data_IF_835297965975
#
_entry.id   IF_835297965975
#
_cell.length_a   1.000
_cell.length_b   1.000
_cell.length_c   1.000
_cell.angle_alpha   90.00
_cell.angle_beta   90.00
_cell.angle_gamma   90.00
#
_symmetry.space_group_name_H-M   'P 1'
#
loop_
_entity.id
_entity.type
_entity.pdbx_description
1 polymer ?
#
# COMPACT_ATOMS: atom_id res chain seq x y z
N UNK A 1 19.07 -4.63 -2.91
CA UNK A 1 19.19 -3.47 -3.14
C UNK A 1 17.93 -2.84 -2.77
N UNK A 2 17.82 -2.62 -1.56
CA UNK A 2 17.07 -1.65 -1.14
C UNK A 2 16.29 -0.69 -2.64
N UNK A 3 14.75 -0.40 -2.55
CA UNK A 3 14.83 -0.07 -3.74
C UNK A 3 15.16 1.54 -3.70
N UNK A 4 15.29 1.87 -4.67
CA UNK A 4 16.20 3.05 -5.13
C UNK A 4 15.25 4.32 -4.86
N UNK A 5 16.37 5.18 -4.33
CA UNK A 5 15.55 6.10 -4.11
C UNK A 5 14.69 6.84 -5.32
N UNK A 6 12.96 7.41 -4.98
CA UNK A 6 12.52 7.77 -6.02
C UNK A 6 12.68 8.74 -6.36
N UNK A 7 13.95 9.82 -5.98
CA UNK A 7 14.30 11.27 -6.60
C UNK A 7 15.94 11.12 -7.23
N UNK A 8 16.01 10.90 -8.40
CA UNK A 8 17.43 11.16 -8.92
C UNK A 8 17.87 12.78 -9.45
N UNK A 9 18.54 13.22 -8.82
CA UNK A 9 18.85 15.08 -9.14
C UNK A 9 20.48 14.53 -9.59
N UNK A 10 20.31 15.22 -10.87
CA UNK A 10 21.97 15.64 -11.36
C UNK A 10 21.84 17.51 -11.37
N UNK A 11 22.58 17.58 -12.15
CA UNK A 11 23.04 19.48 -12.30
C UNK A 11 21.79 19.83 -13.36
N UNK A 12 21.06 19.64 -13.98
CA UNK A 12 20.23 19.88 -14.70
C UNK A 12 18.83 19.77 -14.20
N UNK A 13 18.51 18.95 -12.77
CA UNK A 13 17.45 18.68 -12.41
C UNK A 13 16.30 17.81 -11.80
N UNK A 14 16.12 17.28 -11.40
CA UNK A 14 15.58 16.00 -10.78
C UNK A 14 14.31 14.90 -11.29
N UNK A 15 14.56 13.72 -11.67
CA UNK A 15 13.86 12.79 -12.08
C UNK A 15 12.83 12.23 -11.07
N UNK A 16 11.69 12.02 -11.11
CA UNK A 16 11.12 11.43 -9.94
C UNK A 16 10.37 10.38 -10.59
N UNK A 17 10.78 8.91 -9.91
CA UNK A 17 10.55 7.77 -10.16
C UNK A 17 9.20 7.36 -9.20
N UNK A 18 7.99 6.30 -9.36
CA UNK A 18 7.62 5.84 -8.57
C UNK A 18 8.03 4.13 -7.82
N UNK A 19 7.64 3.59 -6.78
CA UNK A 19 8.27 2.20 -6.73
C UNK A 19 8.35 1.20 -7.96
N UNK A 20 7.39 1.30 -8.86
CA UNK A 20 6.70 0.58 -10.07
C UNK A 20 8.10 0.61 -10.47
N UNK A 21 8.96 1.61 -10.87
CA UNK A 21 10.00 2.03 -11.55
C UNK A 21 9.39 3.69 -12.53
N UNK A 22 8.42 2.96 -13.47
CA UNK A 22 8.05 4.17 -14.89
C UNK A 22 7.13 4.06 -15.10
N UNK A 23 6.75 4.92 -15.12
CA UNK A 23 5.08 5.76 -14.71
C UNK A 23 4.15 4.88 -16.14
N UNK A 24 3.36 4.74 -16.04
CA UNK A 24 2.07 4.21 -16.93
C UNK A 24 2.23 4.85 -18.04
N UNK A 25 2.14 5.76 -18.62
CA UNK A 25 2.48 6.68 -19.87
C UNK A 25 3.81 6.80 -20.56
N UNK A 26 4.84 6.48 -19.60
CA UNK A 26 5.84 5.99 -20.15
C UNK A 26 7.09 7.04 -20.01
N UNK A 27 6.25 8.64 -19.56
CA UNK A 27 6.99 10.23 -19.49
C UNK A 27 7.49 9.93 -17.92
N UNK A 28 8.93 10.49 -18.04
CA UNK A 28 9.50 11.16 -16.95
C UNK A 28 8.91 12.28 -16.20
N UNK A 29 9.09 12.41 -14.70
CA UNK A 29 8.67 13.84 -14.05
C UNK A 29 9.40 14.07 -13.72
N UNK A 30 9.44 14.93 -14.48
CA UNK A 30 11.22 16.26 -14.55
C UNK A 30 10.59 17.28 -13.56
N UNK A 31 11.61 17.39 -12.80
CA UNK A 31 11.41 18.90 -11.65
C UNK A 31 12.49 19.65 -11.58
N UNK A 32 12.57 20.91 -11.43
CA UNK A 32 13.61 21.79 -11.33
C UNK A 32 14.62 21.30 -9.99
N UNK A 33 13.97 21.49 -8.90
CA UNK A 33 14.80 20.93 -7.56
C UNK A 33 13.87 20.12 -6.46
N UNK A 34 14.63 19.66 -5.41
CA UNK A 34 13.90 18.70 -4.11
C UNK A 34 14.38 19.12 -3.11
N UNK A 35 13.98 19.28 -2.11
CA UNK A 35 14.23 19.75 -0.57
C UNK A 35 14.10 18.66 0.50
N UNK A 36 14.60 18.53 1.30
CA UNK A 36 14.44 17.34 2.35
C UNK A 36 14.74 17.97 3.45
N UNK A 37 13.68 18.19 4.13
CA UNK A 37 13.49 19.32 5.46
C UNK A 37 13.25 17.32 6.88
N UNK A 38 13.88 17.88 7.93
CA UNK A 38 13.95 17.57 8.96
C UNK A 38 13.24 17.38 9.85
N UNK A 39 12.73 18.67 9.80
CA UNK A 39 11.77 19.12 11.22
C UNK A 39 9.78 19.91 10.38
N UNK A 40 9.33 20.15 11.30
CA UNK A 40 8.24 20.70 10.99
C UNK A 40 8.37 22.15 10.44
N UNK A 41 9.38 23.06 11.00
CA UNK A 41 9.26 24.15 10.94
C UNK A 41 10.39 24.21 9.00
N UNK A 42 11.22 23.45 9.15
CA UNK A 42 11.61 23.13 7.54
C UNK A 42 10.85 22.63 6.34
N UNK A 43 9.97 22.29 6.93
CA UNK A 43 8.70 21.75 5.94
C UNK A 43 7.72 23.23 5.79
N UNK A 44 7.53 23.83 6.81
CA UNK A 44 6.40 25.21 7.00
C UNK A 44 7.77 26.25 5.68
N UNK A 45 8.82 26.05 6.29
CA UNK A 45 10.01 27.30 5.65
C UNK A 45 10.09 26.69 4.16
N UNK A 46 10.10 25.25 3.33
CA UNK A 46 9.61 24.84 2.04
C UNK A 46 8.43 25.54 1.48
N UNK A 47 7.41 25.25 2.18
CA UNK A 47 6.09 25.67 1.54
C UNK A 47 6.08 27.37 1.46
N UNK A 48 6.65 28.00 2.74
CA UNK A 48 6.96 29.50 2.52
C UNK A 48 7.57 29.77 1.66
N UNK A 49 8.45 29.54 1.32
CA UNK A 49 9.26 30.02 0.28
C UNK A 49 9.01 29.43 -1.04
N UNK A 50 8.37 28.22 -1.68
CA UNK A 50 7.45 28.12 -2.43
C UNK A 50 6.65 29.29 -2.82
N UNK A 51 6.02 29.24 -1.81
CA UNK A 51 4.71 30.25 -2.51
C UNK A 51 5.46 31.93 -2.48
N UNK A 52 6.35 32.23 -1.81
CA UNK A 52 6.92 33.55 -2.37
C UNK A 52 7.16 33.34 -3.46
N UNK A 53 7.85 32.95 -4.15
CA UNK A 53 8.65 32.30 -5.16
C UNK A 53 7.36 31.75 -6.32
N UNK A 54 6.45 31.92 -6.31
CA UNK A 54 5.51 31.16 -6.96
C UNK A 54 5.67 29.93 -7.77
N UNK A 55 5.99 29.29 -6.61
CA UNK A 55 6.63 27.76 -6.98
C UNK A 55 5.44 26.73 -6.79
N UNK A 56 5.25 25.74 -7.50
CA UNK A 56 4.22 24.84 -7.80
C UNK A 56 4.96 23.61 -6.76
N UNK A 57 4.32 23.36 -5.76
CA UNK A 57 4.94 21.84 -4.61
C UNK A 57 4.38 20.60 -4.97
N UNK A 58 5.02 19.95 -5.34
CA UNK A 58 4.28 18.69 -4.62
C UNK A 58 5.49 17.71 -3.68
N UNK A 59 4.65 17.07 -3.05
CA UNK A 59 5.11 15.99 -1.75
C UNK A 59 5.61 14.91 -2.23
N UNK A 60 6.56 14.21 -1.68
CA UNK A 60 6.95 12.83 -1.77
C UNK A 60 7.70 12.00 -1.02
N UNK A 61 6.57 10.83 -1.03
CA UNK A 61 7.48 9.79 0.37
C UNK A 61 8.35 8.90 0.20
N UNK A 62 9.07 8.75 1.11
CA UNK A 62 10.59 7.72 0.51
C UNK A 62 10.19 6.81 -0.09
N UNK A 63 9.02 6.08 -0.66
CA UNK A 63 9.03 5.32 -2.01
C UNK A 63 8.10 5.44 -2.72
N UNK A 64 7.79 6.75 -2.74
CA UNK A 64 6.53 7.19 -4.20
C UNK A 64 5.66 6.31 -4.25
N UNK A 65 5.34 5.75 -3.37
CA UNK A 65 4.12 4.59 -4.10
C UNK A 65 2.95 4.39 -4.42
N UNK A 66 3.07 5.41 -5.71
CA UNK A 66 1.52 5.75 -6.03
C UNK A 66 1.53 5.10 -7.54
N UNK A 67 0.58 4.34 -8.05
CA UNK A 67 0.26 4.00 -9.37
C UNK A 67 0.21 5.59 -10.35
N UNK A 68 -0.70 6.25 -9.70
CA UNK A 68 -0.93 7.74 -10.40
C UNK A 68 -0.26 8.54 -9.98
N UNK A 69 -0.15 9.57 -11.29
CA UNK A 69 1.37 10.47 -10.92
C UNK A 69 1.02 11.50 -10.50
N UNK A 70 0.09 11.15 -9.53
CA UNK A 70 -0.02 12.29 -8.01
C UNK A 70 0.84 13.35 -7.96
N UNK A 71 2.11 12.33 -7.29
CA UNK A 71 3.13 13.33 -6.74
C UNK A 71 4.03 14.32 -8.18
N UNK A 72 3.70 14.37 -9.57
CA UNK A 72 3.96 14.46 -10.10
C UNK A 72 3.56 15.89 -10.72
N UNK A 73 4.33 17.27 -10.92
CA UNK A 73 3.88 18.29 -10.88
C UNK A 73 3.23 18.60 -12.44
N UNK A 74 2.38 19.20 -12.62
CA UNK A 74 1.78 20.13 -13.40
C UNK A 74 2.38 20.78 -14.78
N UNK A 75 3.30 21.31 -14.37
CA UNK A 75 4.02 22.92 -14.69
C UNK A 75 4.84 22.01 -16.00
N UNK A 76 4.26 22.72 -17.21
CA UNK A 76 4.52 22.98 -18.49
C UNK A 76 6.49 23.30 -18.55
N UNK A 77 6.24 24.03 -17.51
CA UNK A 77 7.70 25.15 -17.28
C UNK A 77 8.77 25.34 -16.51
N UNK A 78 8.60 23.77 -15.62
CA UNK A 78 10.03 23.43 -14.81
C UNK A 78 9.72 24.17 -13.57
N UNK A 79 8.49 25.38 -13.26
CA UNK A 79 8.33 25.74 -11.96
C UNK A 79 7.80 25.25 -10.64
N UNK A 80 8.37 23.96 -10.44
CA UNK A 80 8.21 22.86 -9.47
C UNK A 80 9.33 22.87 -8.90
N UNK A 81 8.75 22.24 -7.34
CA UNK A 81 10.03 21.85 -6.59
C UNK A 81 8.95 20.56 -5.86
N UNK A 82 9.93 19.73 -5.36
CA UNK A 82 9.68 18.25 -4.60
C UNK A 82 10.39 18.77 -3.22
N UNK A 83 9.06 18.33 -2.37
CA UNK A 83 9.13 18.20 -0.71
C UNK A 83 9.27 16.29 -0.62
N UNK A 84 10.52 16.36 -0.07
CA UNK A 84 10.61 15.01 0.18
C UNK A 84 10.55 14.58 1.65
N UNK A 85 9.71 13.81 2.44
CA UNK A 85 9.60 13.54 3.20
C UNK A 85 10.07 12.23 4.00
N UNK A 86 10.93 12.48 3.25
CA UNK A 86 12.07 10.73 3.37
C UNK A 86 12.62 11.00 4.73
N UNK A 87 13.20 12.48 5.10
CA UNK A 87 14.18 12.68 6.60
C UNK A 87 13.21 13.21 7.68
N UNK A 88 12.05 13.22 7.36
CA UNK A 88 10.53 13.93 8.38
C UNK A 88 10.11 12.72 8.48
N UNK A 89 10.36 12.01 9.49
CA UNK A 89 10.33 10.61 9.93
C UNK A 89 10.44 9.76 10.93
N UNK A 90 10.92 10.73 11.78
CA UNK A 90 11.34 10.68 13.61
C UNK A 90 10.69 10.59 14.58
N UNK A 91 9.34 11.36 14.35
CA UNK A 91 8.64 11.48 15.60
C UNK A 91 7.33 10.26 15.48
N UNK A 92 7.06 9.48 16.79
CA UNK A 92 5.97 8.70 16.82
C UNK A 92 5.59 8.61 18.11
N UNK A 93 4.66 9.39 18.66
CA UNK A 93 4.42 9.82 20.11
C UNK A 93 3.20 9.06 20.42
N UNK A 94 2.96 7.77 21.45
CA UNK A 94 2.09 7.08 21.58
C UNK A 94 1.18 7.64 23.20
N UNK A 95 -0.26 7.85 22.95
CA UNK A 95 -0.67 8.20 24.18
C UNK A 95 -1.49 7.10 24.63
N UNK A 96 -1.12 6.13 25.29
CA UNK A 96 -1.88 4.63 26.24
C UNK A 96 -2.77 5.15 26.53
N UNK A 97 -2.84 6.30 27.37
CA UNK A 97 -4.22 6.26 28.02
C UNK A 97 -5.80 7.08 27.23
N UNK A 98 -5.10 7.78 25.92
CA UNK A 98 -6.49 8.10 25.29
C UNK A 98 -6.43 7.37 23.78
N UNK A 99 -5.51 6.56 24.21
CA UNK A 99 -5.70 5.33 22.65
C UNK A 99 -5.36 5.66 21.56
N UNK A 100 -4.21 6.66 21.26
CA UNK A 100 -3.88 7.52 20.35
C UNK A 100 -2.20 7.91 19.88
N UNK A 101 -2.67 7.47 18.47
CA UNK A 101 -0.63 7.76 18.42
C UNK A 101 -0.48 8.82 17.21
N UNK A 102 0.07 10.19 17.54
CA UNK A 102 0.58 11.54 16.66
C UNK A 102 1.89 11.12 16.00
N UNK A 103 2.33 11.07 14.83
CA UNK A 103 3.15 10.83 13.71
C UNK A 103 3.47 11.63 12.96
N UNK A 104 4.69 11.70 12.73
CA UNK A 104 5.42 12.58 11.53
C UNK A 104 5.18 12.16 10.36
N UNK A 105 4.34 12.88 9.44
CA UNK A 105 3.96 12.12 7.70
C UNK A 105 4.46 11.07 6.84
N UNK A 106 5.71 11.25 7.07
CA UNK A 106 6.89 10.35 6.60
C UNK A 106 6.98 9.50 7.52
N UNK A 107 6.65 9.09 8.22
CA UNK A 107 6.86 8.08 9.08
C UNK A 107 6.48 6.99 8.05
N UNK A 108 6.68 5.60 8.09
CA UNK A 108 6.63 4.46 7.60
C UNK A 108 5.66 3.67 8.27
N UNK A 109 5.05 2.93 7.60
CA UNK A 109 3.48 2.07 8.38
C UNK A 109 4.22 0.93 9.15
N UNK A 110 5.00 0.31 8.66
CA UNK A 110 6.08 -0.35 9.76
C UNK A 110 6.57 -0.07 11.06
N UNK A 111 7.30 0.77 10.92
CA UNK A 111 7.95 1.15 12.50
C UNK A 111 6.51 2.01 12.97
N UNK A 112 5.25 2.50 12.26
CA UNK A 112 4.17 3.01 13.57
C UNK A 112 3.68 1.85 14.01
N UNK A 113 3.44 0.64 13.48
CA UNK A 113 3.22 -0.38 13.90
C UNK A 113 3.90 -1.03 14.76
N UNK A 114 5.24 -1.58 14.73
CA UNK A 114 6.12 -2.07 15.67
C UNK A 114 6.04 -0.73 16.90
N UNK A 115 6.16 0.02 16.91
CA UNK A 115 5.91 1.05 18.09
C UNK A 115 4.62 1.40 18.60
N UNK A 116 3.45 0.79 18.15
CA UNK A 116 2.33 0.92 18.76
C UNK A 116 2.27 -0.33 19.55
N UNK A 117 2.48 -1.42 19.23
CA UNK A 117 2.71 -2.72 19.68
C UNK A 117 3.34 -2.84 20.56
N UNK A 118 4.05 -2.41 20.91
CA UNK A 118 5.50 -1.87 21.99
C UNK A 118 4.85 -1.71 23.02
N UNK A 119 3.67 -0.64 23.32
CA UNK A 119 2.81 0.04 24.23
C UNK A 119 1.29 -0.94 24.24
N UNK A 120 1.60 -2.57 23.42
CA UNK A 120 -0.12 -3.01 23.77
C UNK A 120 -0.44 -2.91 22.98
N UNK A 121 -0.81 -2.14 22.08
CA UNK A 121 -1.85 -1.42 21.26
C UNK A 121 -1.68 -1.48 19.68
N UNK A 122 -3.10 -1.01 19.31
CA UNK A 122 -2.98 -1.88 17.48
C UNK A 122 -3.14 -0.59 16.70
N UNK A 123 -3.14 -0.32 15.41
CA UNK A 123 -3.91 0.51 14.82
C UNK A 123 -4.91 -0.08 14.34
N UNK A 124 -5.87 0.59 14.45
CA UNK A 124 -7.57 -0.06 13.99
C UNK A 124 -7.40 -0.78 12.55
N UNK A 125 -7.15 0.39 12.07
CA UNK A 125 -6.60 -0.09 10.29
C UNK A 125 -5.33 0.12 9.76
N UNK A 126 -4.91 -0.82 8.95
CA UNK A 126 -3.70 -0.35 8.23
C UNK A 126 -3.63 -1.18 6.66
N UNK A 127 -2.98 -0.90 5.83
CA UNK A 127 -2.89 -1.68 4.75
C UNK A 127 -2.35 -2.88 4.80
N UNK A 128 -2.62 -3.21 3.41
CA UNK A 128 -1.90 -4.70 3.27
C UNK A 128 -0.27 -4.74 2.66
N UNK A 129 -0.16 -3.24 2.42
CA UNK A 129 1.29 -3.12 1.41
C UNK A 129 1.90 -2.05 2.56
N UNK A 130 3.19 -1.89 3.24
CA UNK A 130 3.69 -1.71 4.24
C UNK A 130 4.44 -0.25 4.06
N UNK A 131 4.99 -0.18 3.06
CA UNK A 131 5.95 0.74 2.47
C UNK A 131 4.99 2.06 2.28
N UNK A 132 3.83 2.64 2.65
CA UNK A 132 3.78 3.55 2.13
C UNK A 132 3.92 4.44 3.56
N UNK A 133 4.06 5.59 3.47
CA UNK A 133 4.04 6.85 4.54
C UNK A 133 2.81 6.98 4.94
N UNK A 134 2.87 7.09 6.44
CA UNK A 134 1.18 7.69 6.97
C UNK A 134 1.17 8.77 6.60
N UNK A 135 1.52 9.63 6.02
CA UNK A 135 0.72 11.34 5.59
C UNK A 135 0.47 10.73 3.89
N UNK A 136 1.32 10.24 3.05
CA UNK A 136 0.64 9.24 1.92
C UNK A 136 -0.32 8.77 1.94
N UNK A 137 -0.72 7.57 2.80
CA UNK A 137 -1.73 6.94 3.25
C UNK A 137 -3.01 7.76 3.38
N UNK A 138 -3.06 8.54 4.40
CA UNK A 138 -4.09 9.41 4.50
C UNK A 138 -4.45 10.32 3.30
N UNK A 139 -3.60 10.43 2.68
CA UNK A 139 -3.92 11.54 1.71
C UNK A 139 -4.56 10.74 0.33
N UNK A 140 -4.46 9.73 0.60
CA UNK A 140 -4.53 8.88 -0.80
C UNK A 140 -5.58 7.86 -0.69
N UNK A 141 -6.54 7.82 0.97
CA UNK A 141 -7.61 6.66 1.22
C UNK A 141 -6.85 5.74 1.33
N UNK A 142 -5.70 5.15 1.61
CA UNK A 142 -4.92 3.84 1.35
C UNK A 142 -6.04 2.88 2.85
N UNK A 143 -6.35 1.87 2.38
CA UNK A 143 -7.28 1.05 3.32
C UNK A 143 -6.46 -0.17 3.83
N UNK A 144 -7.25 -0.93 4.47
CA UNK A 144 -7.15 -2.84 4.58
C UNK A 144 -8.59 -2.95 3.57
N UNK A 145 -8.95 -3.96 4.79
CA UNK A 145 -10.41 -5.01 4.29
C UNK A 145 -11.12 -4.76 5.80
N UNK A 146 -12.48 -4.13 6.31
CA UNK A 146 -13.58 -4.48 7.14
C UNK A 146 -14.60 -3.45 7.14
N UNK A 147 -15.79 -4.26 6.89
CA UNK A 147 -17.02 -3.46 7.42
C UNK A 147 -17.59 -3.56 8.45
N UNK A 148 -17.06 -3.83 9.45
CA UNK A 148 -17.15 -3.65 10.98
C UNK A 148 -16.76 -1.95 11.17
N UNK A 149 -17.56 -1.80 12.30
CA UNK A 149 -17.61 -0.19 12.77
C UNK A 149 -16.82 1.05 12.10
N UNK A 150 -15.96 1.85 11.59
CA UNK A 150 -15.72 2.81 10.62
C UNK A 150 -15.30 2.21 9.29
N UNK A 151 -15.06 0.77 9.41
CA UNK A 151 -14.48 -0.14 8.27
C UNK A 151 -13.05 0.17 7.90
N UNK A 152 -12.47 -0.77 6.80
CA UNK A 152 -10.43 -0.87 6.82
C UNK A 152 -10.15 0.66 6.27
N UNK A 153 -10.58 1.82 6.28
CA UNK A 153 -9.57 2.79 5.64
C UNK A 153 -9.01 3.33 6.70
N UNK A 154 -7.75 4.07 6.35
CA UNK A 154 -6.98 4.32 7.30
C UNK A 154 -7.42 5.42 7.72
N UNK A 155 -7.73 6.74 6.53
CA UNK A 155 -8.32 8.44 6.80
C UNK A 155 -9.50 8.15 8.26
N UNK A 156 -10.66 6.76 8.03
CA UNK A 156 -11.75 7.06 9.00
C UNK A 156 -11.45 7.15 10.33
N UNK A 157 -10.42 6.30 10.52
CA UNK A 157 -9.49 6.70 12.08
C UNK A 157 -8.50 7.78 12.52
N UNK A 158 -8.50 8.38 11.58
CA UNK A 158 -7.71 9.89 11.71
C UNK A 158 -8.46 10.79 12.81
N UNK A 159 -7.78 11.04 14.04
CA UNK A 159 -8.72 12.05 14.94
C UNK A 159 -7.93 13.74 15.23
N UNK A 160 -6.90 13.39 14.22
CA UNK A 160 -6.33 14.71 14.03
C UNK A 160 -5.42 14.68 12.86
N UNK A 161 -4.78 16.16 12.13
CA UNK A 161 -3.81 16.57 11.12
C UNK A 161 -3.60 17.82 11.60
N UNK A 162 -2.28 18.11 11.48
CA UNK A 162 -1.16 19.45 10.73
C UNK A 162 -0.83 19.50 9.73
N UNK A 163 -1.67 20.56 9.16
CA UNK A 163 -2.23 20.73 7.59
C UNK A 163 -1.27 21.93 7.60
N UNK A 164 0.31 21.97 6.94
CA UNK A 164 0.68 23.26 6.32
C UNK A 164 0.33 24.12 5.04
N UNK A 165 -0.24 25.12 5.04
CA UNK A 165 -1.13 25.99 3.79
C UNK A 165 -0.13 26.97 3.68
N UNK A 166 -0.43 27.29 2.13
CA UNK A 166 0.16 28.88 1.82
C UNK A 166 -0.38 30.22 3.18
N UNK A 167 0.19 31.02 3.12
CA UNK A 167 -0.07 31.78 3.35
C UNK A 167 0.38 33.15 3.28
N UNK A 168 0.17 34.41 3.45
CA UNK A 168 0.24 35.85 3.36
C UNK A 168 1.67 36.21 3.87
N UNK A 169 2.27 37.50 3.68
CA UNK A 169 3.38 37.72 3.94
C UNK A 169 4.06 38.14 4.93
N UNK A 170 2.45 38.78 6.02
CA UNK A 170 2.68 38.57 7.42
C UNK A 170 2.60 37.58 8.01
N UNK A 171 1.91 36.65 7.54
CA UNK A 171 2.25 35.11 8.35
C UNK A 171 3.65 34.50 7.67
N UNK A 172 4.55 35.07 7.22
CA UNK A 172 5.86 34.40 6.63
C UNK A 172 5.55 33.46 5.73
N UNK A 173 4.70 33.78 4.41
CA UNK A 173 4.20 33.09 3.53
C UNK A 173 3.69 31.41 3.36
N UNK A 174 4.07 31.15 4.79
CA UNK A 174 3.17 29.64 5.11
C UNK A 174 2.65 29.80 6.73
N UNK A 175 1.36 28.66 7.09
CA UNK A 175 0.65 28.61 8.50
C UNK A 175 0.28 27.03 8.45
N UNK A 176 0.57 26.88 9.62
CA UNK A 176 0.38 25.33 10.29
C UNK A 176 -0.81 25.56 10.71
N UNK A 177 -2.09 24.49 9.65
CA UNK A 177 -3.21 24.79 10.55
C UNK A 177 -3.32 23.30 11.49
N UNK A 178 -3.58 23.52 12.82
CA UNK A 178 -4.09 21.97 13.57
C UNK A 178 -5.31 21.93 13.63
N UNK A 179 -5.71 20.59 13.02
CA UNK A 179 -7.29 20.10 12.56
C UNK A 179 -7.63 18.75 13.48
N UNK A 180 -8.35 18.68 14.39
CA UNK A 180 -8.60 18.26 15.24
C UNK A 180 -9.74 17.80 15.50
N UNK A 181 -10.30 16.66 16.09
CA UNK A 181 -11.61 16.63 16.87
C UNK A 181 -12.87 16.46 15.75
N UNK A 182 -13.73 17.48 16.13
CA UNK A 182 -15.03 18.06 15.02
C UNK A 182 -15.10 19.85 14.32
N UNK A 183 -13.53 19.54 14.03
CA UNK A 183 -13.15 21.11 12.85
C UNK A 183 -13.69 20.49 11.83
N UNK A 184 -14.51 21.35 10.95
CA UNK A 184 -15.12 20.93 9.63
C UNK A 184 -14.10 20.68 8.49
N UNK A 185 -12.77 21.10 8.72
CA UNK A 185 -11.72 21.22 8.07
C UNK A 185 -10.84 19.94 7.70
N UNK A 186 -11.10 18.96 9.08
CA UNK A 186 -10.47 17.72 8.96
C UNK A 186 -10.88 16.78 7.81
N UNK A 187 -12.03 16.67 7.68
CA UNK A 187 -12.72 16.02 6.52
C UNK A 187 -12.23 16.47 5.19
N UNK A 188 -11.71 17.53 4.84
CA UNK A 188 -11.04 17.47 3.67
C UNK A 188 -9.66 17.52 3.83
N UNK A 189 -9.25 17.60 5.16
CA UNK A 189 -7.53 16.84 4.68
C UNK A 189 -7.58 15.96 4.72
N UNK A 190 -8.51 15.03 5.21
CA UNK A 190 -8.97 13.46 5.31
C UNK A 190 -8.55 13.24 3.81
N UNK A 191 -7.71 12.63 3.30
CA UNK A 191 -8.20 11.96 1.31
C UNK A 191 -7.91 13.07 0.63
N UNK A 192 -7.21 13.76 0.95
CA UNK A 192 -6.84 15.67 0.38
C UNK A 192 -5.87 15.24 -1.38
N UNK A 193 -5.49 14.19 -1.74
CA UNK A 193 -4.90 14.19 -2.71
C UNK A 193 -3.63 15.13 -2.84
N UNK A 194 -3.56 15.34 -1.57
CA UNK A 194 -2.27 16.28 -1.79
C UNK A 194 -2.17 18.14 -2.19
N UNK A 195 -3.57 18.10 -2.24
CA UNK A 195 -3.77 18.91 -2.98
C UNK A 195 -4.16 20.26 -2.28
N UNK A 196 -4.73 20.43 -0.99
CA UNK A 196 -5.16 21.16 0.26
C UNK A 196 -4.26 21.73 1.03
N UNK A 197 -2.83 20.80 0.77
CA UNK A 197 -1.58 21.40 1.78
C UNK A 197 -0.99 20.26 1.97
N UNK A 198 0.35 20.39 2.60
CA UNK A 198 1.36 19.69 3.12
C UNK A 198 0.55 18.95 4.69
N UNK A 199 0.45 17.81 4.38
CA UNK A 199 0.09 17.07 5.92
C UNK A 199 1.60 16.82 6.73
N UNK A 200 1.97 17.66 7.87
CA UNK A 200 3.08 17.22 8.32
C UNK A 200 3.01 16.44 9.70
N UNK A 201 1.58 15.92 10.37
CA UNK A 201 1.38 15.47 11.38
C UNK A 201 0.05 14.79 11.25
N UNK A 202 -0.05 13.08 11.52
CA UNK A 202 -1.02 13.03 11.87
C UNK A 202 -1.28 12.10 13.23
N UNK A 203 -2.40 12.47 13.23
CA UNK A 203 -2.65 11.56 14.74
C UNK A 203 -4.42 10.74 14.46
N UNK A 204 -3.92 9.66 14.83
CA UNK A 204 -4.64 8.31 14.65
C UNK A 204 -5.51 7.68 15.85
N UNK A 205 -6.41 7.12 15.99
CA UNK A 205 -7.28 6.58 17.39
C UNK A 205 -6.42 5.07 17.45
N UNK A 206 -5.91 4.47 18.30
CA UNK A 206 -5.52 3.17 18.62
C UNK A 206 -6.78 2.50 19.45
N UNK A 207 -6.83 0.94 19.62
CA UNK A 207 -7.24 0.05 19.68
C UNK A 207 -6.65 -1.05 20.94
N UNK A 208 -6.44 -1.42 21.81
CA UNK A 208 -5.81 -2.51 22.34
C UNK A 208 -5.29 -3.45 21.39
N UNK A 209 -4.37 -3.90 21.80
CA UNK A 209 -3.51 -5.17 21.11
C UNK A 209 -4.48 -6.28 21.31
N UNK A 210 -4.50 -6.65 19.97
CA UNK A 210 -5.11 -8.58 19.76
C UNK A 210 -3.49 -8.98 18.67
N UNK A 211 -4.47 -10.33 18.75
CA UNK A 211 -4.40 -11.16 17.45
C UNK A 211 -5.19 -11.57 17.02
N UNK A 212 -4.64 -12.03 15.75
CA UNK A 212 -5.71 -12.55 14.48
C UNK A 212 -5.63 -14.52 14.22
N UNK A 213 -6.59 -14.77 13.72
CA UNK A 213 -6.99 -16.22 13.47
C UNK A 213 -6.98 -16.54 12.08
N UNK A 214 -6.12 -16.83 11.20
CA UNK A 214 -6.30 -16.83 10.03
C UNK A 214 -6.25 -18.34 9.24
N UNK A 215 -7.59 -18.61 8.60
CA UNK A 215 -7.80 -19.34 7.79
C UNK A 215 -7.95 -18.83 6.62
N UNK A 216 -6.87 -19.82 5.12
CA UNK A 216 -7.09 -19.67 3.88
C UNK A 216 -8.13 -20.77 3.30
N UNK A 217 -8.97 -20.69 3.11
CA UNK A 217 -9.91 -21.55 2.17
C UNK A 217 -10.01 -21.47 0.71
N UNK A 218 -9.34 -21.92 -0.31
CA UNK A 218 -8.96 -22.42 -1.49
C UNK A 218 -10.10 -23.65 -2.22
N UNK A 219 -11.48 -22.92 -2.59
CA UNK A 219 -12.50 -23.35 -3.28
C UNK A 219 -12.93 -23.04 -4.53
N UNK A 220 -14.22 -23.34 -5.42
CA UNK A 220 -14.07 -23.09 -6.21
C UNK A 220 -14.78 -21.41 -6.13
N UNK A 221 -15.03 -21.02 -7.03
CA UNK A 221 -15.72 -19.59 -7.14
C UNK A 221 -17.47 -19.32 -7.76
N UNK A 222 -17.89 -20.34 -7.42
CA UNK A 222 -19.44 -20.42 -7.20
C UNK A 222 -20.08 -19.75 -6.19
N UNK A 223 -20.78 -18.75 -6.64
CA UNK A 223 -21.59 -18.39 -5.95
C UNK A 223 -20.88 -16.91 -4.72
N UNK A 224 -19.72 -16.70 -5.42
CA UNK A 224 -19.14 -15.37 -4.43
C UNK A 224 -20.44 -14.47 -4.72
N UNK A 225 -20.70 -13.82 -5.76
CA UNK A 225 -21.40 -12.94 -6.44
C UNK A 225 -22.72 -12.72 -4.95
N UNK A 226 -22.81 -13.74 -4.23
CA UNK A 226 -24.20 -14.28 -3.65
C UNK A 226 -23.78 -14.16 -2.18
N UNK A 227 -22.16 -14.64 -1.75
CA UNK A 227 -21.55 -14.74 -0.47
C UNK A 227 -20.85 -14.10 -0.09
N UNK A 228 -20.50 -12.98 -0.83
CA UNK A 228 -19.31 -12.02 -0.43
C UNK A 228 -19.67 -11.07 0.45
N UNK A 229 -21.15 -11.06 0.48
CA UNK A 229 -21.81 -9.57 1.53
C UNK A 229 -21.99 -10.42 2.61
N UNK A 230 -22.27 -12.11 3.03
CA UNK A 230 -22.08 -12.13 4.31
C UNK A 230 -20.74 -12.68 4.76
N UNK A 231 -19.75 -12.99 4.18
CA UNK A 231 -18.61 -13.14 4.56
C UNK A 231 -18.10 -11.93 5.23
N UNK A 232 -17.89 -10.79 4.17
CA UNK A 232 -17.62 -9.55 4.96
C UNK A 232 -18.28 -8.72 5.88
N UNK A 233 -19.22 -9.41 6.73
CA UNK A 233 -20.07 -9.31 7.93
C UNK A 233 -19.75 -10.08 8.66
N UNK A 234 -19.53 -11.17 8.45
CA UNK A 234 -18.98 -12.36 9.43
C UNK A 234 -17.72 -12.20 10.02
N UNK A 235 -16.62 -12.40 9.11
CA UNK A 235 -15.55 -11.97 9.51
C UNK A 235 -14.47 -10.46 9.28
N UNK A 236 -13.89 -9.87 10.80
CA UNK A 236 -13.65 -8.35 11.00
C UNK A 236 -12.88 -7.86 9.68
N UNK A 237 -12.19 -9.00 9.35
CA UNK A 237 -11.59 -8.99 8.21
C UNK A 237 -11.23 -9.43 6.93
N UNK A 238 -12.24 -9.92 6.18
CA UNK A 238 -12.75 -10.43 4.93
C UNK A 238 -12.22 -10.40 4.10
N UNK A 239 -11.68 -11.03 3.25
CA UNK A 239 -10.99 -10.89 1.92
C UNK A 239 -11.38 -12.12 1.16
N UNK A 240 -11.65 -12.02 -0.37
CA UNK A 240 -11.79 -12.95 -1.24
C UNK A 240 -10.80 -12.56 -2.69
N UNK A 241 -9.70 -13.26 -2.82
CA UNK A 241 -9.16 -13.62 -3.81
C UNK A 241 -9.74 -14.71 -4.86
N UNK A 242 -9.97 -13.95 -6.18
CA UNK A 242 -10.55 -14.95 -6.81
C UNK A 242 -9.78 -14.91 -8.00
N UNK A 243 -9.99 -16.05 -8.41
CA UNK A 243 -8.91 -16.71 -10.25
C UNK A 243 -9.75 -16.96 -10.92
N UNK A 244 -10.92 -15.94 -11.61
CA UNK A 244 -11.80 -16.72 -12.68
C UNK A 244 -11.46 -17.70 -13.86
N UNK A 245 -10.03 -17.48 -13.74
CA UNK A 245 -9.13 -18.22 -14.96
C UNK A 245 -9.37 -19.69 -14.95
N UNK A 246 -9.44 -19.84 -13.38
CA UNK A 246 -9.40 -21.34 -13.18
C UNK A 246 -10.40 -21.75 -12.15
N UNK A 247 -11.49 -20.95 -12.35
CA UNK A 247 -12.56 -20.90 -11.69
C UNK A 247 -12.32 -21.37 -9.82
N UNK A 248 -11.44 -20.64 -9.29
CA UNK A 248 -11.41 -20.54 -8.27
C UNK A 248 -11.52 -19.26 -7.26
N UNK A 249 -11.67 -19.56 -6.01
CA UNK A 249 -11.75 -18.40 -5.05
C UNK A 249 -11.19 -19.17 -3.85
N UNK A 250 -10.10 -17.53 -3.35
CA UNK A 250 -9.69 -18.34 -1.79
C UNK A 250 -10.74 -16.96 -0.92
N UNK A 251 -11.03 -17.57 -0.27
CA UNK A 251 -11.64 -17.25 1.42
C UNK A 251 -10.53 -16.56 2.06
N UNK A 252 -10.52 -15.59 3.04
CA UNK A 252 -9.80 -15.39 4.20
C UNK A 252 -10.85 -15.70 5.00
N UNK A 253 -11.25 -16.09 6.59
CA UNK A 253 -11.49 -16.53 7.74
C UNK A 253 -10.65 -16.11 8.17
N UNK A 254 -10.80 -14.25 9.04
CA UNK A 254 -9.90 -13.63 9.72
C UNK A 254 -10.53 -13.01 11.29
N UNK A 255 -10.14 -13.82 11.93
CA UNK A 255 -11.38 -13.36 13.46
C UNK A 255 -10.05 -12.66 14.24
N UNK A 256 -10.71 -11.66 15.01
CA UNK A 256 -9.92 -11.76 16.44
C UNK A 256 -9.85 -12.39 17.18
N UNK A 257 -8.83 -12.44 17.89
CA UNK A 257 -9.02 -13.36 18.90
C UNK A 257 -8.40 -12.50 20.02
N UNK A 258 -7.73 -13.46 21.65
CA UNK A 258 -7.18 -12.30 22.79
C UNK A 258 -6.14 -12.77 23.01
N UNK A 259 -5.28 -11.73 22.94
CA UNK A 259 -3.72 -11.25 23.03
C UNK A 259 -3.18 -12.56 24.05
N UNK A 260 -3.47 -13.45 24.60
CA UNK A 260 -3.30 -14.35 25.73
C UNK A 260 -3.38 -15.72 24.96
N UNK A 261 -3.92 -15.95 23.51
CA UNK A 261 -4.19 -17.30 22.26
C UNK A 261 -2.73 -17.80 21.85
N UNK A 262 -2.47 -18.71 22.01
CA UNK A 262 -0.76 -19.44 21.87
C UNK A 262 -0.91 -19.25 20.25
N UNK A 263 0.49 -18.67 19.43
CA UNK A 263 0.87 -18.88 18.58
C UNK A 263 1.02 -17.12 18.20
N UNK A 264 2.49 -17.42 17.45
CA UNK A 264 3.10 -16.14 16.81
C UNK A 264 3.31 -16.42 15.55
N UNK A 265 2.27 -17.18 14.68
CA UNK A 265 2.34 -16.79 13.21
C UNK A 265 2.39 -14.71 12.30
N UNK A 266 3.10 -15.42 11.60
CA UNK A 266 3.28 -14.49 10.44
C UNK A 266 2.74 -14.79 9.56
N UNK A 267 2.56 -13.39 8.43
CA UNK A 267 2.05 -13.71 7.40
C UNK A 267 3.50 -12.75 6.56
N UNK A 268 3.94 -13.82 5.65
CA UNK A 268 5.20 -13.40 4.76
C UNK A 268 4.79 -13.63 3.47
N UNK A 269 3.98 -12.08 2.79
CA UNK A 269 3.41 -12.25 2.13
C UNK A 269 4.36 -12.61 0.60
N UNK A 270 4.13 -13.66 -0.09
CA UNK A 270 5.11 -14.12 -1.39
C UNK A 270 5.39 -12.83 -2.34
N UNK A 271 3.90 -12.34 -2.53
CA UNK A 271 3.74 -11.22 -3.53
C UNK A 271 5.15 -10.36 -3.03
N UNK A 272 4.97 -9.79 -2.00
CA UNK A 272 5.73 -8.86 -2.04
C UNK A 272 7.41 -9.06 -1.30
N UNK A 273 7.76 -10.43 -1.45
CA UNK A 273 9.31 -11.20 -1.10
C UNK A 273 9.84 -10.78 -2.27
N UNK A 274 11.42 -10.24 -2.19
CA UNK A 274 12.37 -10.20 -3.32
C UNK A 274 12.26 -11.42 -4.21
N UNK A 275 12.76 -11.30 -5.14
CA UNK A 275 12.73 -12.69 -6.06
C UNK A 275 14.02 -12.05 -7.02
N UNK A 276 14.69 -13.24 -7.72
CA UNK A 276 15.87 -13.04 -8.06
C UNK A 276 15.44 -12.46 -9.81
N UNK A 277 15.18 -11.51 -10.69
CA UNK A 277 15.24 -10.87 -11.94
C UNK A 277 14.72 -12.25 -12.76
N UNK A 278 15.62 -12.98 -13.23
CA UNK A 278 15.54 -13.63 -13.84
C UNK A 278 14.17 -14.85 -14.09
N UNK A 279 14.01 -14.88 -12.30
CA UNK A 279 13.05 -15.97 -12.51
C UNK A 279 11.79 -15.26 -13.23
N UNK A 280 11.16 -13.77 -13.04
CA UNK A 280 9.64 -13.56 -13.52
C UNK A 280 10.25 -13.27 -15.40
N UNK A 281 11.80 -12.72 -15.53
CA UNK A 281 12.01 -13.44 -16.94
C UNK A 281 11.33 -14.40 -17.42
N UNK A 282 11.76 -15.18 -16.88
CA UNK A 282 11.65 -16.67 -17.36
C UNK A 282 10.37 -16.54 -17.68
N UNK A 283 9.39 -16.61 -16.48
CA UNK A 283 8.18 -16.67 -16.49
C UNK A 283 7.39 -16.31 -17.27
N UNK A 284 7.85 -14.73 -17.54
CA UNK A 284 7.59 -13.87 -18.66
C UNK A 284 7.59 -14.43 -20.06
N UNK A 285 8.74 -15.58 -20.34
CA UNK A 285 9.43 -15.76 -21.25
C UNK A 285 8.60 -16.84 -21.61
N UNK A 286 8.54 -17.75 -21.26
CA UNK A 286 7.15 -18.93 -21.28
C UNK A 286 5.91 -18.52 -21.53
N UNK A 287 5.34 -17.52 -20.94
CA UNK A 287 4.12 -17.04 -21.21
C UNK A 287 4.03 -16.35 -22.40
N UNK A 288 4.84 -16.02 -23.15
CA UNK A 288 4.80 -15.28 -24.67
C UNK A 288 5.16 -16.31 -25.54
N UNK A 289 6.04 -17.24 -24.94
CA UNK A 289 6.04 -18.57 -26.39
C UNK A 289 4.88 -19.38 -26.20
N UNK A 290 4.16 -19.26 -25.20
CA UNK A 290 2.47 -20.10 -24.69
C UNK A 290 1.32 -19.28 -25.67
N UNK A 291 1.65 -18.04 -25.40
CA UNK A 291 0.53 -16.51 -26.48
C UNK A 291 1.15 -17.02 -27.67
N UNK A 292 2.22 -16.89 -28.10
CA UNK A 292 2.28 -17.20 -29.64
C UNK A 292 2.16 -18.56 -30.43
N UNK A 293 2.25 -19.09 -29.46
CA UNK A 293 1.77 -20.47 -30.41
C UNK A 293 0.06 -20.77 -29.61
N UNK A 294 -0.66 -19.72 -29.56
CA UNK A 294 -1.93 -20.05 -29.29
C UNK A 294 -2.37 -21.74 -27.90
N UNK A 295 -1.32 -21.74 -26.96
CA UNK A 295 -1.13 -22.53 -26.42
C UNK A 295 -1.69 -22.89 -25.37
N UNK A 296 -3.46 -22.73 -25.13
CA UNK A 296 -4.44 -22.86 -24.00
C UNK A 296 -3.83 -23.70 -22.81
N UNK A 297 -3.30 -24.75 -23.19
CA UNK A 297 -3.24 -26.12 -22.19
C UNK A 297 -1.73 -25.40 -21.33
N UNK A 298 -1.08 -24.35 -21.98
CA UNK A 298 0.17 -24.13 -21.63
C UNK A 298 -0.10 -23.25 -20.40
N UNK A 299 -0.45 -22.51 -20.93
CA UNK A 299 -1.46 -21.59 -20.52
C UNK A 299 -2.38 -21.81 -18.88
N UNK A 300 -2.92 -22.84 -18.97
CA UNK A 300 -3.87 -23.62 -18.04
C UNK A 300 -3.23 -24.16 -16.85
N UNK A 301 -2.10 -25.06 -17.44
CA UNK A 301 -0.99 -25.79 -16.08
C UNK A 301 -0.31 -24.41 -15.93
N UNK A 302 -0.02 -23.22 -16.05
CA UNK A 302 0.72 -22.30 -15.66
C UNK A 302 0.05 -21.89 -14.24
N UNK A 303 -1.32 -21.69 -14.85
CA UNK A 303 -2.13 -20.40 -13.90
C UNK A 303 -2.52 -21.77 -12.80
N UNK A 304 -2.89 -22.75 -13.22
CA UNK A 304 -3.12 -24.02 -11.79
C UNK A 304 -1.96 -24.04 -11.01
N UNK A 305 -0.93 -24.25 -11.74
CA UNK A 305 0.12 -24.47 -11.07
C UNK A 305 0.69 -23.20 -10.16
N UNK A 306 0.32 -22.28 -10.44
CA UNK A 306 0.72 -21.18 -9.66
C UNK A 306 -0.35 -20.75 -8.25
N UNK A 307 -1.62 -21.43 -8.48
CA UNK A 307 -2.43 -21.36 -7.35
C UNK A 307 -1.96 -22.47 -5.99
N UNK A 308 -2.27 -24.00 -6.79
CA UNK A 308 -1.50 -24.99 -6.38
C UNK A 308 -0.48 -24.66 -5.82
N UNK A 309 0.54 -23.50 -6.03
CA UNK A 309 2.35 -23.28 -5.18
C UNK A 309 1.38 -22.46 -3.92
N UNK A 310 0.85 -21.42 -4.19
CA UNK A 310 0.19 -20.37 -3.34
C UNK A 310 -1.10 -21.24 -1.67
N UNK A 311 -1.37 -22.12 -2.65
CA UNK A 311 -2.06 -23.12 -1.53
C UNK A 311 -1.03 -23.50 -0.76
N UNK A 312 -0.30 -24.55 -1.08
CA UNK A 312 1.09 -25.39 -0.73
C UNK A 312 1.48 -24.50 0.26
N UNK A 313 2.03 -23.02 0.12
CA UNK A 313 2.59 -22.41 1.25
C UNK A 313 1.90 -21.41 2.44
N UNK A 314 0.23 -21.80 1.75
CA UNK A 314 -0.65 -20.71 2.64
C UNK A 314 -0.24 -19.11 2.41
N UNK A 315 -0.46 -18.45 0.97
CA UNK A 315 -0.11 -17.75 0.36
C UNK A 315 0.90 -17.01 1.46
N UNK A 316 2.27 -17.76 2.10
CA UNK A 316 3.14 -17.09 3.15
C UNK A 316 2.81 -16.98 4.62
N UNK A 317 1.05 -17.33 5.16
CA UNK A 317 1.57 -17.30 6.24
C UNK A 317 1.99 -18.53 6.82
N UNK A 318 2.32 -18.22 8.22
CA UNK A 318 3.91 -19.35 8.73
C UNK A 318 3.10 -19.36 10.44
N UNK A 319 3.21 -20.57 10.80
CA UNK A 319 2.90 -20.65 12.26
C UNK A 319 4.22 -20.41 13.29
N UNK A 320 5.26 -20.99 12.93
CA UNK A 320 6.65 -20.21 13.10
C UNK A 320 7.52 -20.48 11.83
N UNK A 321 8.86 -20.74 11.52
CA UNK A 321 9.54 -20.63 10.29
C UNK A 321 8.91 -20.58 8.93
N UNK A 322 7.85 -22.00 9.15
CA UNK A 322 7.36 -22.42 7.62
C UNK A 322 5.55 -22.91 8.28
N UNK A 323 4.78 -22.63 7.40
CA UNK A 323 3.46 -23.64 7.00
C UNK A 323 2.86 -24.59 7.78
N UNK A 324 2.13 -24.62 8.86
CA UNK A 324 2.00 -26.34 9.45
C UNK A 324 0.44 -26.69 9.39
N UNK A 325 -0.25 -25.12 9.28
CA UNK A 325 -1.57 -25.38 9.39
C UNK A 325 -2.58 -24.74 9.39
N UNK A 326 -3.73 -24.12 9.75
CA UNK A 326 -4.71 -23.40 9.78
C UNK A 326 -5.57 -23.82 11.23
N UNK A 327 -5.55 -23.06 12.17
CA UNK A 327 -5.56 -21.64 11.69
C UNK A 327 -4.00 -20.78 12.14
N UNK A 328 -3.87 -19.92 11.89
CA UNK A 328 -2.09 -19.40 11.76
C UNK A 328 -2.42 -17.84 12.65
N UNK A 329 -2.56 -18.27 14.09
CA UNK A 329 -2.26 -17.11 14.91
C UNK A 329 -1.25 -16.74 15.15
N UNK A 330 -1.47 -15.09 15.32
CA UNK A 330 -0.28 -13.80 15.32
C UNK A 330 -0.72 -12.54 16.16
N UNK A 331 0.27 -12.54 16.62
CA UNK A 331 -0.35 -10.65 16.65
C UNK A 331 -0.65 -9.98 15.20
N UNK A 332 -1.19 -8.96 15.54
CA UNK A 332 -2.28 -7.99 14.13
C UNK A 332 -1.27 -7.38 13.05
N UNK A 333 -0.08 -7.03 13.76
CA UNK A 333 1.02 -6.51 13.24
C UNK A 333 1.49 -7.11 12.17
N UNK A 334 1.80 -8.34 12.57
CA UNK A 334 2.42 -9.64 12.17
C UNK A 334 2.07 -10.80 10.90
N UNK A 335 0.71 -10.71 11.17
CA UNK A 335 0.03 -11.22 10.37
C UNK A 335 -1.02 -10.27 9.42
N UNK A 336 0.18 -9.45 9.20
CA UNK A 336 -0.24 -8.89 7.72
C UNK A 336 0.23 -8.82 6.58
N UNK A 337 0.41 -8.96 5.41
CA UNK A 337 1.60 -8.93 4.40
C UNK A 337 2.71 -7.85 4.65
N UNK A 338 3.81 -8.84 5.25
CA UNK A 338 5.03 -8.05 5.52
C UNK A 338 5.75 -7.43 4.07
N UNK A 339 6.46 -6.58 3.50
CA UNK A 339 7.67 -6.73 3.30
C UNK A 339 8.76 -6.73 3.78
N UNK A 340 9.57 -7.53 3.07
CA UNK A 340 11.12 -7.69 3.60
C UNK A 340 11.66 -7.46 2.83
N UNK A 341 12.13 -5.94 3.22
CA UNK A 341 12.90 -5.17 2.42
C UNK A 341 14.83 -5.81 2.15
N UNK A 342 14.98 -6.81 1.18
CA UNK A 342 16.06 -7.63 0.69
C UNK A 342 17.65 -6.71 0.62
N UNK A 343 19.01 -6.66 0.83
CA UNK A 343 19.87 -6.79 0.49
C UNK A 343 20.08 -7.17 -0.86
N UNK A 344 19.14 -8.08 -2.07
CA UNK A 344 19.33 -8.03 -3.36
C UNK A 344 19.46 -7.62 -4.07
N UNK A 345 19.57 -7.15 -5.69
CA UNK A 345 19.09 -6.29 -6.91
C UNK A 345 17.50 -6.96 -6.66
N UNK A 346 16.80 -6.11 -6.72
CA UNK A 346 15.09 -6.27 -6.88
C UNK A 346 14.74 -5.53 -7.92
N UNK A 347 13.82 -6.27 -9.34
CA UNK A 347 13.05 -5.35 -9.91
C UNK A 347 11.58 -5.50 -9.02
N UNK A 348 11.33 -4.27 -8.33
CA UNK A 348 9.99 -4.49 -8.07
C UNK A 348 8.56 -4.19 -9.13
N UNK A 349 9.19 -3.95 -10.28
CA UNK A 349 7.87 -4.44 -11.44
C UNK A 349 7.57 -5.76 -11.87
N UNK A 350 7.66 -7.14 -10.70
CA UNK A 350 7.36 -8.22 -10.43
C UNK A 350 6.61 -8.14 -9.61
N UNK A 351 6.41 -7.91 -8.22
CA UNK A 351 5.58 -8.10 -6.92
C UNK A 351 4.25 -8.25 -7.51
N UNK A 352 3.78 -7.37 -8.69
CA UNK A 352 2.26 -7.05 -9.41
C UNK A 352 2.62 -7.45 -10.64
N UNK A 353 3.48 -8.08 -11.23
CA UNK A 353 3.09 -9.16 -12.14
C UNK A 353 2.91 -10.52 -12.17
N UNK A 354 3.53 -11.02 -10.60
CA UNK A 354 3.22 -12.09 -9.76
C UNK A 354 1.37 -11.79 -9.49
N UNK A 355 0.94 -10.65 -9.48
CA UNK A 355 -1.13 -10.90 -10.05
C UNK A 355 -1.01 -10.73 -11.12
N UNK A 356 -1.57 -11.72 -11.17
CA UNK A 356 -2.24 -12.71 -12.37
C UNK A 356 -2.86 -11.90 -13.64
N UNK A 357 -1.52 -12.26 -14.47
CA UNK A 357 -1.82 -11.90 -15.43
C UNK A 357 -2.99 -13.53 -15.77
N UNK A 358 -4.30 -13.34 -15.62
CA UNK A 358 -4.96 -14.14 -15.81
C UNK A 358 -5.77 -14.33 -17.41
N UNK A 359 -4.82 -15.94 -18.06
CA UNK A 359 -5.57 -16.06 -18.81
C UNK A 359 -6.87 -16.55 -19.05
N UNK A 360 -7.71 -16.04 -19.53
CA UNK A 360 -9.23 -16.52 -19.75
C UNK A 360 -9.16 -17.63 -20.75
N UNK A 361 -8.48 -18.41 -20.98
CA UNK A 361 -8.30 -19.55 -21.79
C UNK A 361 -8.57 -20.57 -21.12
N UNK A 362 -8.89 -20.79 -19.46
CA UNK A 362 -8.98 -22.18 -19.44
C UNK A 362 -10.42 -21.76 -18.24
N UNK A 363 -10.87 -20.73 -19.10
CA UNK A 363 -12.90 -20.39 -18.68
C UNK A 363 -13.63 -21.05 -20.39
N UNK A 364 -12.80 -21.43 -21.46
CA UNK A 364 -13.63 -21.60 -22.25
C UNK A 364 -13.45 -22.77 -22.82
N UNK A 365 -14.43 -23.64 -23.59
CA UNK A 365 -14.87 -24.25 -24.38
C UNK A 365 -14.74 -24.18 -25.55
N UNK A 366 -14.76 -22.96 -26.23
CA UNK A 366 -15.11 -22.50 -27.53
C UNK A 366 -13.79 -21.44 -27.55
N UNK A 367 -12.81 -21.73 -29.00
CA UNK A 367 -11.89 -20.78 -29.33
C UNK A 367 -11.65 -19.39 -29.74
N UNK A 368 -12.93 -19.12 -29.92
CA UNK A 368 -13.66 -17.50 -30.88
C UNK A 368 -13.31 -16.44 -30.43
N UNK A 369 -13.32 -16.47 -28.62
CA UNK A 369 -13.24 -14.92 -27.89
C UNK A 369 -12.09 -14.59 -27.85
N UNK A 370 -11.17 -15.14 -28.70
CA UNK A 370 -10.00 -14.32 -28.08
C UNK A 370 -8.89 -13.25 -28.88
N UNK A 371 -9.94 -12.39 -29.65
CA UNK A 371 -9.80 -11.68 -30.02
C UNK A 371 -9.74 -10.00 -29.86
N UNK A 372 -10.17 -9.74 -28.47
CA UNK A 372 -10.27 -8.68 -27.88
C UNK A 372 -10.86 -8.44 -26.51
N UNK A 373 -9.44 -8.15 -25.78
CA UNK A 373 -9.43 -7.58 -24.70
C UNK A 373 -8.21 -8.18 -23.77
N UNK A 374 -7.77 -6.36 -23.70
CA UNK A 374 -6.19 -6.54 -23.00
C UNK A 374 -6.34 -6.71 -21.51
N UNK A 375 -4.98 -6.76 -20.58
CA UNK A 375 -5.14 -7.55 -19.47
C UNK A 375 -5.52 -5.95 -19.25
N UNK A 376 -6.77 -6.32 -18.11
CA UNK A 376 -7.44 -5.64 -17.06
C UNK A 376 -6.23 -5.40 -16.04
N UNK A 377 -6.26 -4.15 -15.14
CA UNK A 377 -5.41 -3.84 -13.86
C UNK A 377 -6.51 -4.74 -13.04
N UNK A 378 -5.96 -5.31 -11.84
CA UNK A 378 -6.92 -5.92 -10.95
C UNK A 378 -7.42 -5.18 -10.13
N UNK A 379 -8.54 -5.07 -10.10
CA UNK A 379 -10.38 -4.77 -9.68
C UNK A 379 -10.50 -5.58 -8.42
N UNK A 380 -10.03 -4.87 -7.63
CA UNK A 380 -10.32 -5.55 -5.76
C UNK A 380 -12.04 -5.44 -6.01
N UNK A 381 -12.73 -6.01 -5.92
CA UNK A 381 -14.16 -6.57 -6.16
C UNK A 381 -14.54 -5.70 -4.61
N UNK A 382 -14.95 -4.64 -4.81
CA UNK A 382 -15.20 -3.67 -3.36
C UNK A 382 -16.75 -4.26 -2.41
#
# INVERSE_FOLDING_TARGET
MPPQNPIQCNQTGCILYNSYGVWDDRKTCHVATTVYPTTEEELRLAVANANKNKLKVKVVSKFSHTIPKLACPTARNENAVLISTERYNSSIVVDVANLAVTVDAGVGLRPLIDRVEEEGLSLVAATYWEGVSIGGAVSTGAHGSSWWGKGGAIHDHVIGVRLIVPGNASEGFARVLDLKGDDPLLNAARVSLGVLGLISKVTLSLERGFKRSITLNFTNDNGIEDEFMEHAKRYEFADIQWYPSTYAAVYRYDDRVPLNTSGDGVFDFIGFRPILAVIPETVRASEKAAEATKNINAKCIMATSSIAYRKLIANGLKNSEVFTGYPVIGHQGKCKPQVLVSTHPIQTETAYAYGIQESKACSSTNPQQYSQQQPSPISYVT
#
